data_IF_872923174846
#
_entry.id   IF_872923174846
#
_cell.length_a   1.000
_cell.length_b   1.000
_cell.length_c   1.000
_cell.angle_alpha   90.00
_cell.angle_beta   90.00
_cell.angle_gamma   90.00
#
_symmetry.space_group_name_H-M   'P 1'
#
loop_
_entity.id
_entity.type
_entity.pdbx_description
1 polymer ?
#
# COMPACT_ATOMS: atom_id res chain seq x y z
N UNK A 1 8.42 -17.40 1.16
CA UNK A 1 7.90 -15.98 0.22
C UNK A 1 7.60 -14.82 0.72
N UNK A 2 7.38 -13.49 0.21
CA UNK A 2 7.50 -12.32 0.81
C UNK A 2 6.38 -11.34 0.89
N UNK A 3 5.78 -10.84 1.06
CA UNK A 3 5.01 -9.49 1.45
C UNK A 3 5.53 -8.10 0.92
N UNK A 4 4.70 -7.41 0.20
CA UNK A 4 5.44 -6.15 0.06
C UNK A 4 4.43 -5.23 1.05
N UNK A 5 5.13 -4.30 2.00
CA UNK A 5 3.82 -3.49 2.73
C UNK A 5 4.15 -2.38 2.55
N UNK A 6 3.25 -1.42 2.55
CA UNK A 6 3.43 0.43 2.06
C UNK A 6 3.87 0.57 3.79
N UNK A 7 4.76 1.47 4.03
CA UNK A 7 5.18 2.19 4.56
C UNK A 7 4.71 3.82 5.14
N UNK A 8 3.54 4.17 5.16
CA UNK A 8 3.04 5.41 5.17
C UNK A 8 3.83 5.80 6.47
N UNK A 9 4.25 7.05 5.82
CA UNK A 9 5.39 7.71 6.85
C UNK A 9 4.29 9.04 7.01
N UNK A 10 4.69 9.36 8.70
CA UNK A 10 3.35 10.26 9.21
C UNK A 10 3.93 11.64 8.64
N UNK A 11 3.05 12.53 7.98
CA UNK A 11 1.99 13.65 7.22
C UNK A 11 1.25 14.42 7.70
N UNK A 12 0.84 15.47 7.72
CA UNK A 12 -0.20 15.94 7.18
C UNK A 12 -1.52 16.23 6.13
N UNK A 13 -2.80 16.06 6.37
CA UNK A 13 -3.23 16.03 5.53
C UNK A 13 -3.21 16.49 3.78
N UNK A 14 -2.25 18.18 3.80
CA UNK A 14 -1.89 18.82 2.84
C UNK A 14 -0.54 18.71 2.63
N UNK A 15 0.03 17.71 3.26
CA UNK A 15 1.78 17.04 2.60
C UNK A 15 2.04 15.99 1.94
N UNK A 16 2.76 16.32 0.60
CA UNK A 16 3.33 15.31 -0.28
C UNK A 16 2.84 13.84 0.51
N UNK A 17 2.51 13.19 0.29
CA UNK A 17 2.08 11.30 0.29
C UNK A 17 3.82 11.30 0.17
N UNK A 18 4.18 10.94 1.73
CA UNK A 18 5.56 9.91 1.55
C UNK A 18 4.98 8.92 2.22
N UNK A 19 6.24 7.65 1.20
CA UNK A 19 6.08 6.65 1.89
C UNK A 19 6.90 5.45 1.15
N UNK A 20 7.44 4.52 2.21
CA UNK A 20 8.36 3.46 1.43
C UNK A 20 7.92 2.07 1.39
N UNK A 21 8.48 0.95 0.42
CA UNK A 21 8.17 -0.21 0.48
C UNK A 21 8.95 -0.71 1.58
N UNK A 22 8.43 -1.69 2.06
CA UNK A 22 9.42 -2.79 3.23
C UNK A 22 8.92 -3.97 2.26
N UNK A 23 9.80 -4.93 2.72
CA UNK A 23 9.50 -6.27 2.08
C UNK A 23 9.75 -6.94 3.71
N UNK A 24 8.66 -7.90 4.01
CA UNK A 24 7.98 -8.86 5.34
C UNK A 24 8.49 -10.03 4.74
N UNK A 25 8.76 -10.63 5.96
CA UNK A 25 8.97 -12.11 5.61
C UNK A 25 7.16 -12.94 6.14
N UNK A 26 6.45 -13.75 5.74
CA UNK A 26 5.47 -14.67 5.81
C UNK A 26 5.56 -15.15 7.07
N UNK A 27 7.00 -15.78 7.49
CA UNK A 27 7.03 -16.66 8.66
C UNK A 27 7.19 -15.56 9.95
N UNK A 28 7.65 -14.52 9.73
CA UNK A 28 7.29 -13.63 11.10
C UNK A 28 6.32 -12.72 11.52
N UNK A 29 4.95 -13.17 10.75
CA UNK A 29 3.67 -13.08 11.46
C UNK A 29 4.18 -11.33 11.33
N UNK A 30 4.39 -10.86 9.92
CA UNK A 30 3.82 -8.97 9.72
C UNK A 30 2.56 -8.80 10.19
N UNK A 31 2.77 -7.34 11.25
CA UNK A 31 1.73 -6.70 11.60
C UNK A 31 1.52 -5.61 10.77
N UNK A 32 0.47 -5.51 9.79
CA UNK A 32 -0.17 -4.13 8.81
C UNK A 32 -1.10 -4.23 9.29
N UNK A 33 -2.29 -3.05 8.10
CA UNK A 33 -3.53 -3.00 8.11
C UNK A 33 -3.60 -3.48 6.26
N UNK A 34 -4.66 -3.59 5.80
CA UNK A 34 -4.84 -3.66 4.48
C UNK A 34 -5.98 -2.92 3.82
N UNK A 35 -6.07 -2.40 3.05
CA UNK A 35 -6.95 -0.94 2.74
C UNK A 35 -7.83 -1.67 1.38
N UNK A 36 -9.48 -1.59 1.52
CA UNK A 36 -10.13 -1.75 0.63
C UNK A 36 -10.63 -0.90 -0.06
N UNK A 37 -10.19 -0.64 -1.80
CA UNK A 37 -10.76 1.06 -2.25
C UNK A 37 -11.38 0.30 -3.81
N UNK A 38 -12.12 1.38 -4.10
CA UNK A 38 -12.54 0.94 -5.37
C UNK A 38 -11.30 1.53 -6.58
N UNK A 39 -10.78 0.49 -7.11
CA UNK A 39 -10.46 0.36 -8.94
C UNK A 39 -10.57 1.44 -10.01
N UNK A 40 -9.48 1.87 -10.60
CA UNK A 40 -10.67 2.32 -12.08
C UNK A 40 -10.28 3.92 -12.17
N UNK A 41 -9.80 4.50 -10.87
CA UNK A 41 -9.17 6.04 -11.20
C UNK A 41 -8.01 6.28 -12.06
N UNK A 42 -8.00 7.51 -12.43
CA UNK A 42 -6.68 7.74 -13.29
C UNK A 42 -5.47 7.28 -11.92
N UNK A 43 -4.31 6.67 -12.69
CA UNK A 43 -3.23 6.99 -11.85
C UNK A 43 -2.10 7.94 -12.12
N UNK A 44 -2.08 8.65 -11.33
CA UNK A 44 -0.42 9.67 -10.81
C UNK A 44 0.94 8.99 -10.16
N UNK A 45 1.83 9.47 -11.22
CA UNK A 45 3.39 9.40 -11.32
C UNK A 45 3.55 10.05 -9.44
N UNK A 46 3.25 9.34 -8.56
CA UNK A 46 4.50 10.02 -7.57
C UNK A 46 5.96 9.54 -7.24
N UNK A 47 6.63 10.78 -7.40
CA UNK A 47 7.78 10.01 -6.87
C UNK A 47 8.30 9.95 -5.40
N UNK A 48 8.81 8.99 -5.54
CA UNK A 48 9.20 8.49 -3.99
C UNK A 48 10.50 8.55 -3.81
N UNK A 49 11.31 9.45 -2.94
CA UNK A 49 12.51 9.36 -2.56
C UNK A 49 12.95 8.45 -2.21
N UNK A 50 12.09 7.23 -1.11
CA UNK A 50 12.47 6.51 -0.57
C UNK A 50 12.42 5.35 -0.93
N UNK A 51 12.36 5.21 -2.17
CA UNK A 51 12.50 3.65 -3.20
C UNK A 51 13.46 4.35 -4.54
N UNK A 52 13.61 5.76 -4.28
CA UNK A 52 14.32 6.13 -5.62
C UNK A 52 14.12 6.23 -6.58
N UNK A 53 12.24 6.16 -7.17
CA UNK A 53 11.78 5.53 -8.12
C UNK A 53 10.26 6.60 -7.84
N UNK A 54 9.56 6.85 -9.08
CA UNK A 54 8.18 7.07 -10.22
C UNK A 54 7.61 5.84 -9.64
N UNK A 55 6.63 5.83 -8.96
CA UNK A 55 5.27 4.81 -8.54
C UNK A 55 4.47 5.44 -9.34
N UNK A 56 3.22 4.45 -9.94
CA UNK A 56 1.96 4.18 -10.55
C UNK A 56 0.87 4.33 -9.29
N UNK A 57 0.22 5.59 -9.04
CA UNK A 57 -1.13 5.75 -7.77
C UNK A 57 -1.93 5.68 -8.43
N UNK A 58 -3.06 4.90 -8.21
CA UNK A 58 -4.30 5.41 -8.35
C UNK A 58 -5.21 6.86 -7.38
N UNK A 59 -5.51 7.58 -8.12
CA UNK A 59 -6.11 9.29 -7.67
C UNK A 59 -6.97 8.80 -6.54
N UNK A 60 -8.00 7.63 -6.59
CA UNK A 60 -8.47 7.11 -5.32
C UNK A 60 -7.93 6.66 -3.71
N UNK A 61 -7.13 6.02 -4.08
CA UNK A 61 -5.87 4.95 -2.75
C UNK A 61 -4.83 6.72 -2.49
N UNK A 62 -4.40 7.07 -3.68
CA UNK A 62 -4.15 8.92 -2.92
C UNK A 62 -4.23 9.47 -1.96
N UNK A 63 -5.76 9.60 -2.47
CA UNK A 63 -6.70 10.25 -1.67
C UNK A 63 -6.96 9.51 0.14
N UNK A 64 -7.24 8.34 -0.23
CA UNK A 64 -7.58 7.55 0.72
C UNK A 64 -6.42 7.13 1.80
N UNK A 65 -4.84 7.24 1.11
CA UNK A 65 -3.57 7.28 1.87
C UNK A 65 -3.56 8.21 2.57
N UNK A 66 -3.70 9.52 1.99
CA UNK A 66 -3.31 10.86 2.49
C UNK A 66 -4.86 10.85 3.87
N UNK A 67 -5.70 10.59 3.72
CA UNK A 67 -6.61 10.91 4.92
C UNK A 67 -6.51 10.22 6.15
N UNK A 68 -5.79 8.96 5.51
CA UNK A 68 -5.42 7.77 6.59
C UNK A 68 -4.20 8.06 7.18
N UNK A 69 -3.13 9.16 6.91
CA UNK A 69 -2.13 9.55 7.43
C UNK A 69 -2.32 10.13 8.65
N UNK A 70 -1.21 10.00 10.09
CA UNK A 70 -1.22 10.08 11.19
C UNK A 70 -0.12 11.17 10.86
N UNK A 71 -0.06 12.15 11.77
CA UNK A 71 0.70 13.36 12.01
C UNK A 71 1.96 13.16 12.51
N UNK A 72 1.78 12.13 13.68
CA UNK A 72 3.09 11.87 14.53
C UNK A 72 3.50 10.24 14.24
N UNK A 73 3.01 9.79 13.67
CA UNK A 73 3.65 8.33 13.11
C UNK A 73 3.52 7.33 12.42
N UNK A 74 4.23 6.62 11.80
CA UNK A 74 3.55 5.78 10.48
C UNK A 74 2.76 4.57 9.97
N UNK A 75 2.45 3.99 9.61
CA UNK A 75 1.52 2.84 9.63
C UNK A 75 2.21 2.20 8.50
N UNK A 76 1.78 0.41 8.86
CA UNK A 76 2.33 -0.21 8.02
C UNK A 76 0.79 -0.79 6.94
N UNK A 77 0.15 -0.54 5.98
CA UNK A 77 -0.52 -0.91 4.98
C UNK A 77 -0.09 -1.24 3.69
N UNK A 78 -0.98 -2.27 3.53
CA UNK A 78 -0.64 -3.32 2.29
C UNK A 78 -2.22 -2.71 1.31
N UNK A 79 -2.01 -1.80 0.32
CA UNK A 79 -2.76 -1.66 -1.23
C UNK A 79 -1.75 -2.78 -1.99
N UNK A 80 -3.10 -3.15 -2.88
CA UNK A 80 -2.45 -3.96 -4.25
C UNK A 80 -1.97 -2.97 -5.32
N UNK A 81 -2.41 -2.00 -5.27
CA UNK A 81 -1.57 -1.62 -6.67
C UNK A 81 -0.26 -1.19 -6.63
N UNK A 82 0.28 -0.40 -5.14
CA UNK A 82 1.60 -0.38 -4.75
C UNK A 82 2.50 -1.27 -4.70
N UNK A 83 1.77 -2.20 -3.41
CA UNK A 83 2.20 -3.40 -3.21
C UNK A 83 2.82 -4.81 -4.22
N UNK A 84 1.98 -5.08 -4.63
CA UNK A 84 1.77 -5.97 -5.84
C UNK A 84 3.03 -5.25 -6.70
N UNK A 85 3.92 -5.64 -7.74
CA UNK A 85 4.38 -5.32 -9.09
C UNK A 85 3.60 -5.61 -10.35
N UNK A 86 2.87 -4.41 -10.66
CA UNK A 86 2.03 -4.30 -11.46
C UNK A 86 2.34 -4.75 -12.89
N UNK A 87 3.88 -4.81 -13.08
CA UNK A 87 4.78 -4.86 -14.34
C UNK A 87 5.11 -6.52 -14.64
N UNK A 88 5.08 -6.80 -13.67
CA UNK A 88 5.55 -8.89 -13.09
C UNK A 88 4.18 -9.52 -13.27
N UNK A 89 3.52 -10.24 -14.20
CA UNK A 89 2.31 -11.17 -14.32
C UNK A 89 2.63 -12.28 -13.36
N UNK A 90 4.23 -12.99 -12.96
CA UNK A 90 4.41 -14.08 -12.65
C UNK A 90 3.86 -13.87 -11.17
N UNK A 91 4.60 -12.13 -10.43
CA UNK A 91 4.16 -12.00 -9.24
C UNK A 91 2.76 -12.07 -9.18
N UNK A 92 2.39 -10.77 -9.58
CA UNK A 92 1.07 -10.59 -9.70
C UNK A 92 0.04 -11.66 -9.61
N UNK A 93 -0.11 -13.01 -10.32
CA UNK A 93 -0.77 -13.84 -10.20
C UNK A 93 -0.68 -14.64 -8.87
N UNK A 94 0.93 -14.57 -8.40
CA UNK A 94 1.22 -15.55 -7.21
C UNK A 94 0.52 -14.26 -6.10
N UNK A 95 0.61 -13.17 -6.05
CA UNK A 95 -0.12 -11.98 -4.98
C UNK A 95 -1.56 -12.34 -5.01
N UNK A 96 -2.19 -12.18 -5.85
CA UNK A 96 -3.98 -12.67 -6.33
C UNK A 96 -3.91 -14.21 -5.65
N UNK A 97 -3.05 -14.81 -5.77
CA UNK A 97 -3.59 -15.88 -5.41
C UNK A 97 -3.35 -16.20 -3.63
N UNK A 98 -2.42 -15.44 -3.14
CA UNK A 98 -2.67 -15.03 -1.72
C UNK A 98 -3.27 -14.10 -1.00
N UNK A 99 -3.87 -13.32 -1.55
CA UNK A 99 -5.53 -12.16 -1.56
C UNK A 99 -5.73 -12.22 -0.09
N UNK A 100 -6.96 -13.72 0.12
CA UNK A 100 -7.37 -14.59 0.80
C UNK A 100 -6.52 -14.19 2.40
N UNK A 101 -4.99 -14.45 1.94
CA UNK A 101 -4.20 -14.96 3.34
C UNK A 101 -3.98 -13.53 3.67
N UNK A 102 -3.91 -12.36 2.72
CA UNK A 102 -3.28 -11.11 3.05
C UNK A 102 -4.08 -10.47 3.69
N UNK A 103 -5.67 -10.37 3.14
CA UNK A 103 -6.72 -9.73 3.92
C UNK A 103 -7.17 -10.47 5.26
N UNK A 104 -7.23 -11.58 5.55
CA UNK A 104 -7.19 -12.21 6.40
C UNK A 104 -6.17 -12.16 7.84
N UNK A 105 -5.34 -12.18 7.43
CA UNK A 105 -4.20 -11.73 8.35
C UNK A 105 -3.82 -10.72 8.74
N UNK A 106 -4.34 -9.41 7.95
CA UNK A 106 -4.71 -7.74 7.87
C UNK A 106 -5.10 -7.72 9.79
N UNK A 107 -4.37 -6.71 10.41
CA UNK A 107 -5.11 -6.22 11.49
C UNK A 107 -6.46 -6.04 11.76
N UNK A 108 -6.49 -5.18 9.86
CA UNK A 108 -8.14 -4.68 10.22
C UNK A 108 -8.00 -4.15 8.58
N UNK A 109 -9.06 -4.22 7.78
CA UNK A 109 -8.98 -3.51 6.56
C UNK A 109 -10.14 -2.18 7.00
N UNK A 110 -9.22 -1.45 6.17
CA UNK A 110 -9.67 0.25 6.41
C UNK A 110 -10.26 0.06 4.83
N UNK A 111 -11.53 0.69 4.87
CA UNK A 111 -12.17 0.78 3.75
C UNK A 111 -12.15 2.18 3.45
N UNK A 112 -11.77 2.74 1.88
CA UNK A 112 -12.17 4.09 1.26
C UNK A 112 -12.98 3.80 0.34
N UNK A 113 -14.13 4.55 0.67
CA UNK A 113 -15.14 5.00 -0.37
C UNK A 113 -15.46 5.99 -1.79
N UNK A 114 -13.90 6.96 -1.46
CA UNK A 114 -13.39 8.27 -2.03
C UNK A 114 -14.67 8.83 -1.61
#
# INVERSE_FOLDING_TARGET
SSLRILELLPGRKDDELAFRLVVADWNNRPIYEAISYAWGSPAERVWTPHNGRYILVPQNLLDGLCQMCFPDQSRLIWADSICIDQNSEKEKAVQISNMRRIYTRATRVLVWLG
#
